data_IF_495119016447
#
_entry.id   IF_495119016447
#
_cell.length_a   1.000
_cell.length_b   1.000
_cell.length_c   1.000
_cell.angle_alpha   90.00
_cell.angle_beta   90.00
_cell.angle_gamma   90.00
#
_symmetry.space_group_name_H-M   'P 1'
#
loop_
_entity.id
_entity.type
_entity.pdbx_description
1 polymer ?
#
# COMPACT_ATOMS: atom_id res chain seq x y z
N UNK A 1 -21.24 -33.31 21.85
CA UNK A 1 -20.04 -32.43 21.10
C UNK A 1 -20.84 -32.43 19.82
N UNK A 2 -21.21 -30.92 19.17
CA UNK A 2 -22.02 -31.16 17.54
C UNK A 2 -20.94 -30.81 16.91
N UNK A 3 -20.51 -31.45 16.13
CA UNK A 3 -19.95 -31.38 14.67
C UNK A 3 -20.57 -30.06 13.84
N UNK A 4 -19.87 -28.67 14.69
CA UNK A 4 -19.98 -27.34 13.25
C UNK A 4 -18.84 -27.23 12.09
N UNK A 5 -18.47 -28.30 12.02
CA UNK A 5 -17.48 -28.55 11.04
C UNK A 5 -18.02 -28.49 9.42
N UNK A 6 -18.80 -29.25 8.94
CA UNK A 6 -19.44 -29.44 7.57
C UNK A 6 -20.58 -28.94 7.30
N UNK A 7 -21.01 -27.80 8.22
CA UNK A 7 -22.06 -26.53 7.58
C UNK A 7 -21.60 -25.66 6.83
N UNK A 8 -20.52 -25.02 7.57
CA UNK A 8 -19.82 -23.91 7.02
C UNK A 8 -19.42 -24.18 5.59
N UNK A 9 -18.92 -25.15 5.25
CA UNK A 9 -18.50 -25.50 4.12
C UNK A 9 -19.56 -25.67 3.39
N UNK A 10 -20.32 -25.73 3.49
CA UNK A 10 -21.72 -26.25 2.79
C UNK A 10 -22.03 -25.55 2.28
N UNK A 11 -22.45 -24.21 3.14
CA UNK A 11 -23.13 -22.94 2.91
C UNK A 11 -22.20 -22.00 2.04
N UNK A 12 -20.66 -22.33 1.62
CA UNK A 12 -19.57 -21.32 0.98
C UNK A 12 -19.79 -21.84 -1.17
N UNK A 13 -20.78 -23.37 -1.05
CA UNK A 13 -20.32 -24.00 -2.44
C UNK A 13 -22.16 -23.09 -3.00
N UNK A 14 -22.94 -22.41 -2.32
CA UNK A 14 -24.02 -21.47 -3.31
C UNK A 14 -23.94 -20.16 -3.65
N UNK A 15 -22.46 -19.59 -3.63
CA UNK A 15 -22.12 -17.71 -3.78
C UNK A 15 -21.40 -18.29 -5.11
N UNK A 16 -21.73 -17.56 -6.01
CA UNK A 16 -21.05 -17.40 -7.22
C UNK A 16 -19.41 -17.07 -7.26
N UNK A 17 -18.70 -17.37 -8.25
CA UNK A 17 -17.19 -17.33 -8.05
C UNK A 17 -17.19 -15.40 -8.27
N UNK A 18 -17.78 -14.43 -9.41
CA UNK A 18 -17.77 -13.35 -9.13
C UNK A 18 -18.16 -12.71 -7.64
N UNK A 19 -19.24 -13.16 -7.25
CA UNK A 19 -19.50 -12.27 -5.87
C UNK A 19 -18.27 -13.09 -5.03
N UNK A 20 -17.46 -14.16 -4.92
CA UNK A 20 -17.10 -14.72 -4.02
C UNK A 20 -15.63 -13.53 -4.03
N UNK A 21 -15.37 -13.06 -5.01
CA UNK A 21 -14.14 -12.24 -5.89
C UNK A 21 -14.51 -11.10 -5.47
N UNK A 22 -15.84 -10.43 -5.24
CA UNK A 22 -16.18 -9.19 -5.17
C UNK A 22 -16.24 -9.04 -3.11
N UNK A 23 -16.49 -10.11 -2.45
CA UNK A 23 -16.24 -10.02 -1.18
C UNK A 23 -14.86 -10.36 -0.99
N UNK A 24 -14.28 -11.18 -1.39
CA UNK A 24 -12.71 -11.08 -1.34
C UNK A 24 -12.43 -9.62 -1.09
N UNK A 25 -12.72 -8.85 -2.36
CA UNK A 25 -11.71 -7.70 -2.67
C UNK A 25 -12.51 -6.39 -1.45
N UNK A 26 -13.88 -6.67 -1.48
CA UNK A 26 -14.33 -5.55 0.00
C UNK A 26 -13.69 -5.77 0.90
N UNK A 27 -13.58 -6.75 1.27
CA UNK A 27 -12.59 -7.27 2.98
C UNK A 27 -10.99 -6.80 2.39
N UNK A 28 -10.60 -7.12 1.43
CA UNK A 28 -9.04 -6.13 1.18
C UNK A 28 -9.01 -4.46 1.50
N UNK A 29 -9.98 -4.02 0.84
CA UNK A 29 -10.22 -3.01 0.48
C UNK A 29 -10.37 -2.53 2.06
N UNK A 30 -11.54 -2.90 3.33
CA UNK A 30 -11.53 -2.69 4.68
C UNK A 30 -10.34 -2.62 5.36
N UNK A 31 -9.72 -3.69 5.47
CA UNK A 31 -8.11 -3.88 5.80
C UNK A 31 -7.12 -3.10 5.23
N UNK A 32 -7.26 -2.89 4.12
CA UNK A 32 -6.45 -1.21 3.55
C UNK A 32 -6.29 -0.06 4.13
N UNK A 33 -7.73 0.14 4.10
CA UNK A 33 -8.07 1.44 4.57
C UNK A 33 -8.08 1.63 5.98
N UNK A 34 -8.14 0.50 7.10
CA UNK A 34 -7.56 0.65 8.43
C UNK A 34 -6.35 0.55 8.86
N UNK A 35 -5.63 0.10 7.65
CA UNK A 35 -4.42 0.18 7.60
C UNK A 35 -3.60 1.87 7.56
N UNK A 36 -4.19 2.84 7.29
CA UNK A 36 -3.86 4.43 7.08
C UNK A 36 -4.10 4.71 8.75
N UNK A 37 -5.07 4.63 9.15
CA UNK A 37 -5.75 5.44 10.77
C UNK A 37 -4.08 4.44 11.94
N UNK A 38 -4.39 2.81 11.12
CA UNK A 38 -3.04 2.38 12.19
C UNK A 38 -1.94 2.91 11.97
N UNK A 39 -1.09 2.92 10.54
CA UNK A 39 0.11 4.02 10.11
C UNK A 39 -0.23 4.88 10.45
N UNK A 40 -1.20 5.78 11.04
CA UNK A 40 -1.00 7.01 11.60
C UNK A 40 -0.66 7.29 13.17
N UNK A 41 -1.02 6.02 13.94
CA UNK A 41 -1.04 6.06 15.18
C UNK A 41 0.59 5.29 15.16
N UNK A 42 1.08 4.68 14.64
CA UNK A 42 2.30 3.87 14.78
C UNK A 42 3.41 5.58 14.28
N UNK A 43 2.83 6.29 13.48
CA UNK A 43 3.89 7.42 13.19
C UNK A 43 4.02 8.10 14.51
N UNK A 44 2.25 8.47 15.25
CA UNK A 44 2.23 9.67 16.21
C UNK A 44 2.88 9.10 17.64
N UNK A 45 3.08 7.84 17.78
CA UNK A 45 3.65 7.15 18.42
C UNK A 45 5.42 6.62 18.20
N UNK A 46 6.17 7.41 17.43
CA UNK A 46 7.37 8.16 16.90
C UNK A 46 7.86 6.94 16.29
N UNK A 47 6.98 5.84 15.99
CA UNK A 47 7.95 4.58 15.37
C UNK A 47 8.86 5.18 14.40
N UNK A 48 9.91 4.81 13.84
CA UNK A 48 10.92 4.86 12.93
C UNK A 48 10.05 4.58 11.62
N UNK A 49 10.31 5.32 10.91
CA UNK A 49 9.91 5.36 9.50
C UNK A 49 10.04 4.23 8.34
N UNK A 50 11.54 4.18 8.57
CA UNK A 50 12.39 3.02 7.92
C UNK A 50 12.57 1.98 8.53
N UNK A 51 12.50 1.47 9.92
CA UNK A 51 12.51 0.01 10.62
C UNK A 51 11.08 -0.06 10.69
N UNK A 52 9.69 0.47 10.57
CA UNK A 52 8.69 0.27 10.32
C UNK A 52 8.59 -0.91 9.12
N UNK A 53 8.18 -0.59 7.51
CA UNK A 53 8.51 -1.17 6.47
C UNK A 53 9.00 -2.09 6.32
N UNK A 54 10.84 -2.38 7.25
CA UNK A 54 11.44 -3.35 7.39
C UNK A 54 11.04 -4.16 8.24
N UNK A 55 10.35 -4.60 9.38
CA UNK A 55 9.97 -5.15 9.69
C UNK A 55 8.73 -6.06 9.20
N UNK A 56 7.90 -5.06 8.69
CA UNK A 56 6.55 -5.37 7.80
C UNK A 56 6.71 -6.42 6.55
N UNK A 57 7.93 -5.83 5.74
CA UNK A 57 8.55 -6.95 4.95
C UNK A 57 8.98 -8.06 5.35
N UNK A 58 9.81 -8.16 5.71
CA UNK A 58 10.50 -9.36 6.29
C UNK A 58 9.10 -10.04 6.91
N UNK A 59 8.24 -9.60 7.73
CA UNK A 59 7.13 -10.51 8.15
C UNK A 59 6.51 -11.31 7.03
N UNK A 60 6.02 -10.25 5.97
CA UNK A 60 5.72 -10.65 4.94
C UNK A 60 6.80 -11.59 3.75
N UNK A 61 7.40 -11.08 3.77
CA UNK A 61 8.29 -12.57 3.07
C UNK A 61 8.38 -13.90 3.35
N UNK A 62 8.34 -13.92 5.32
CA UNK A 62 8.41 -14.90 5.74
C UNK A 62 7.12 -15.51 5.39
N UNK A 63 5.83 -14.78 5.51
CA UNK A 63 4.65 -15.67 4.95
C UNK A 63 4.96 -15.79 3.67
N UNK A 64 4.90 -15.31 2.65
CA UNK A 64 4.81 -15.70 1.16
C UNK A 64 5.35 -16.65 0.92
N UNK A 65 6.81 -16.30 1.26
CA UNK A 65 8.09 -17.27 0.43
C UNK A 65 7.86 -18.83 0.78
N UNK A 66 7.03 -19.89 1.86
CA UNK A 66 6.53 -20.93 1.85
C UNK A 66 5.70 -21.38 0.81
N UNK A 67 4.79 -20.51 0.21
CA UNK A 67 3.54 -20.53 -0.38
C UNK A 67 4.23 -20.65 -1.69
N UNK A 68 5.13 -19.84 -1.88
CA UNK A 68 5.87 -19.14 -3.56
C UNK A 68 6.78 -20.86 -3.19
N UNK A 69 7.35 -21.03 -2.85
CA UNK A 69 7.91 -22.38 -2.86
C UNK A 69 6.95 -23.91 -3.17
N UNK A 70 6.29 -24.05 -2.44
CA UNK A 70 5.23 -25.23 -2.86
C UNK A 70 3.97 -24.86 -3.88
N UNK A 71 3.86 -23.46 -3.97
CA UNK A 71 2.23 -23.58 -5.22
C UNK A 71 3.56 -23.38 -6.66
N UNK A 72 4.14 -22.35 -6.88
CA UNK A 72 4.79 -22.30 -8.17
C UNK A 72 6.24 -22.85 -8.13
N UNK A 73 6.69 -24.44 -7.35
CA UNK A 73 7.51 -24.45 -8.02
C UNK A 73 7.75 -25.39 -9.58
N UNK A 74 6.79 -25.61 -9.96
CA UNK A 74 6.63 -25.99 -11.53
C UNK A 74 6.75 -24.94 -12.68
N UNK A 75 5.96 -23.80 -12.25
CA UNK A 75 5.41 -22.60 -13.13
C UNK A 75 6.90 -21.58 -13.41
N UNK A 76 7.99 -21.69 -12.14
CA UNK A 76 8.89 -21.01 -11.75
C UNK A 76 10.02 -21.01 -12.90
N UNK A 77 10.48 -19.85 -13.92
CA UNK A 77 11.30 -20.03 -14.87
C UNK A 77 12.87 -19.63 -14.15
N UNK A 78 13.72 -20.40 -14.92
CA UNK A 78 15.60 -19.89 -14.07
C UNK A 78 15.31 -18.45 -14.10
N UNK A 79 16.08 -17.93 -12.91
CA UNK A 79 16.93 -16.67 -12.49
C UNK A 79 17.78 -16.22 -13.42
N UNK A 80 17.55 -15.13 -14.21
CA UNK A 80 18.94 -14.73 -14.69
C UNK A 80 18.98 -13.11 -13.99
N UNK A 81 20.48 -12.64 -14.15
CA UNK A 81 20.69 -11.45 -13.78
C UNK A 81 19.96 -10.30 -14.16
N UNK A 82 19.19 -10.44 -15.34
CA UNK A 82 18.42 -9.41 -15.69
C UNK A 82 17.04 -9.26 -15.10
N UNK A 83 16.56 -10.81 -14.67
CA UNK A 83 15.67 -10.60 -13.86
C UNK A 83 15.68 -10.32 -12.36
N UNK A 84 17.18 -10.54 -11.49
CA UNK A 84 17.04 -9.95 -10.49
C UNK A 84 16.93 -8.79 -10.20
N UNK A 85 17.87 -8.09 -11.69
CA UNK A 85 17.68 -6.30 -11.49
C UNK A 85 16.35 -5.87 -11.74
N UNK A 86 15.59 -6.23 -12.71
CA UNK A 86 13.90 -5.98 -12.84
C UNK A 86 13.07 -6.01 -11.58
N UNK A 87 13.30 -7.24 -10.53
CA UNK A 87 13.02 -7.28 -9.00
C UNK A 87 13.45 -6.09 -8.39
N UNK A 88 14.57 -6.20 -8.68
CA UNK A 88 15.61 -5.20 -7.80
C UNK A 88 14.72 -3.62 -8.28
N UNK A 89 14.75 -3.38 -9.07
CA UNK A 89 13.75 -1.97 -9.83
C UNK A 89 12.41 -2.03 -9.08
N UNK A 90 11.64 -3.37 -9.55
CA UNK A 90 10.50 -3.37 -8.69
C UNK A 90 10.10 -2.87 -7.43
N UNK A 91 10.87 -3.61 -6.30
CA UNK A 91 10.71 -3.42 -5.37
C UNK A 91 11.31 -1.90 -4.73
N UNK A 92 12.44 -1.55 -5.26
CA UNK A 92 12.59 -0.16 -5.18
C UNK A 92 11.52 1.12 -5.55
N UNK A 93 11.24 0.70 -6.33
CA UNK A 93 9.40 1.67 -7.03
C UNK A 93 8.78 1.27 -6.23
N UNK A 94 7.81 0.06 -6.16
CA UNK A 94 6.83 -0.84 -5.54
C UNK A 94 7.47 -0.40 -4.22
N UNK A 95 7.70 -1.24 -3.27
CA UNK A 95 8.10 -1.35 -1.93
C UNK A 95 9.00 -0.04 -1.15
N UNK A 96 10.19 0.35 -1.41
CA UNK A 96 11.11 0.97 -0.88
C UNK A 96 10.10 2.68 -1.29
N UNK A 97 10.71 3.27 -2.07
CA UNK A 97 10.31 4.57 -2.69
C UNK A 97 9.11 4.99 -2.03
N UNK A 98 7.93 3.24 -2.15
CA UNK A 98 6.22 3.96 -2.34
C UNK A 98 6.27 4.24 -0.78
N UNK A 99 6.70 3.06 0.30
CA UNK A 99 6.08 3.39 1.78
C UNK A 99 7.12 4.78 2.03
N UNK A 100 8.26 4.53 1.84
CA UNK A 100 9.20 6.29 2.37
C UNK A 100 8.18 7.11 1.87
N UNK A 101 7.46 7.29 0.99
CA UNK A 101 7.36 8.67 0.32
C UNK A 101 5.72 8.30 0.76
N UNK A 102 5.04 7.67 1.04
CA UNK A 102 3.68 7.49 1.36
C UNK A 102 3.86 7.65 3.41
N UNK A 103 5.07 7.12 4.02
CA UNK A 103 5.05 7.65 5.76
C UNK A 103 5.85 8.87 5.55
N UNK A 104 6.64 9.51 4.99
CA UNK A 104 7.15 10.93 4.80
C UNK A 104 5.18 11.90 4.59
N UNK A 105 4.64 11.54 3.64
CA UNK A 105 3.56 12.24 3.12
C UNK A 105 2.71 12.13 4.45
N UNK A 106 1.94 11.16 5.02
CA UNK A 106 1.20 10.68 6.13
C UNK A 106 1.81 11.52 7.14
N UNK A 107 3.24 11.48 7.62
CA UNK A 107 3.57 11.63 8.96
C UNK A 107 3.34 13.59 8.75
N UNK A 108 3.22 14.55 7.51
CA UNK A 108 3.31 15.71 7.51
C UNK A 108 1.79 16.23 7.21
N UNK A 109 1.00 15.13 6.36
CA UNK A 109 -0.48 15.33 5.69
C UNK A 109 -1.48 14.33 7.21
N UNK A 110 -2.77 14.53 6.26
CA UNK A 110 -3.47 13.46 7.05
C UNK A 110 -3.62 11.95 6.65
N UNK A 111 -4.45 11.63 7.02
CA UNK A 111 -4.60 9.75 6.64
C UNK A 111 -5.92 9.76 5.02
N UNK A 112 -6.94 11.46 5.24
CA UNK A 112 -8.09 11.51 4.73
C UNK A 112 -7.17 11.95 3.00
N UNK A 113 -6.27 12.75 3.04
CA UNK A 113 -5.06 13.08 1.90
C UNK A 113 -4.62 11.98 1.15
N UNK A 114 -3.96 11.02 2.05
CA UNK A 114 -3.09 10.18 1.92
C UNK A 114 -4.06 9.32 1.07
N UNK A 115 -5.49 8.61 1.50
CA UNK A 115 -6.61 7.93 0.84
C UNK A 115 -7.11 8.96 -0.41
N UNK A 116 -6.85 10.25 -0.37
CA UNK A 116 -7.17 10.51 -1.43
C UNK A 116 -6.90 10.93 -2.53
N UNK A 117 -5.46 10.83 -2.37
CA UNK A 117 -4.08 10.78 -3.52
C UNK A 117 -4.05 8.83 -4.23
N UNK A 118 -4.40 8.35 -2.78
CA UNK A 118 -4.48 6.49 -3.76
C UNK A 118 -5.60 6.71 -4.50
N UNK A 119 -6.92 7.17 -4.68
CA UNK A 119 -8.07 7.12 -5.78
C UNK A 119 -7.59 7.86 -6.77
N UNK A 120 -6.67 8.42 -6.69
CA UNK A 120 -5.89 8.90 -8.40
C UNK A 120 -4.93 7.77 -9.01
N UNK A 121 -4.15 6.66 -8.23
CA UNK A 121 -3.68 5.50 -8.39
C UNK A 121 -4.21 4.71 -9.96
N UNK A 122 -5.54 4.77 -9.92
CA UNK A 122 -6.07 4.07 -10.95
C UNK A 122 -5.85 5.17 -12.72
N UNK A 123 -5.96 6.65 -12.58
CA UNK A 123 -5.87 7.50 -13.13
C UNK A 123 -4.45 7.88 -13.90
N UNK A 124 -3.67 7.66 -12.81
CA UNK A 124 -2.06 7.74 -13.12
C UNK A 124 -1.58 6.50 -13.91
N UNK A 125 -2.28 5.58 -13.15
CA UNK A 125 -1.92 4.21 -14.02
C UNK A 125 -2.15 3.48 -15.60
N UNK A 126 -3.18 4.30 -15.81
CA UNK A 126 -3.83 4.54 -16.95
C UNK A 126 -3.14 5.61 -17.78
N UNK A 127 -2.74 6.55 -17.37
CA UNK A 127 -1.50 7.57 -18.35
C UNK A 127 -0.37 6.67 -18.45
N UNK A 128 0.27 6.44 -17.23
CA UNK A 128 1.76 5.80 -17.57
C UNK A 128 1.43 4.26 -18.22
N UNK A 129 0.54 3.74 -18.38
CA UNK A 129 0.53 2.20 -19.37
C UNK A 129 0.75 3.11 -20.94
N UNK A 130 -0.43 3.64 -20.71
CA UNK A 130 -0.63 4.68 -22.52
C UNK A 130 0.54 5.46 -22.88
N UNK A 131 1.51 6.06 -21.66
CA UNK A 131 2.50 6.74 -22.51
C UNK A 131 3.80 5.46 -22.81
N UNK A 132 4.05 4.90 -22.10
CA UNK A 132 4.74 3.38 -22.12
C UNK A 132 4.14 2.45 -23.35
N UNK A 133 3.30 2.54 -23.77
CA UNK A 133 2.29 1.54 -24.82
C UNK A 133 2.17 0.03 -24.84
N UNK A 134 1.78 0.35 -23.17
CA UNK A 134 1.99 -1.44 -22.69
C UNK A 134 0.99 -1.55 -23.31
N UNK A 135 -0.27 -0.57 -23.00
CA UNK A 135 -1.98 -0.68 -23.26
C UNK A 135 -2.31 0.25 -24.87
N UNK A 136 -2.77 -0.36 -25.39
CA UNK A 136 -3.18 0.33 -26.90
C UNK A 136 -4.19 0.79 -26.73
N UNK A 137 -4.29 2.29 -26.09
CA UNK A 137 -5.39 3.09 -25.86
C UNK A 137 -6.34 3.33 -27.30
N UNK A 138 -7.24 2.41 -27.63
CA UNK A 138 -8.06 2.69 -28.25
C UNK A 138 -9.44 3.66 -28.04
N UNK A 139 -9.63 4.77 -28.14
CA UNK A 139 -10.12 6.29 -27.26
C UNK A 139 -11.54 6.01 -28.36
N UNK A 140 -12.18 5.33 -29.59
CA UNK A 140 -13.27 5.01 -30.23
C UNK A 140 -14.07 3.66 -29.62
N UNK A 141 -12.72 2.72 -28.55
CA UNK A 141 -13.49 1.68 -28.33
C UNK A 141 -14.57 2.04 -27.34
N UNK A 142 -15.63 1.26 -26.41
CA UNK A 142 -16.47 1.34 -25.29
C UNK A 142 -15.33 1.53 -24.16
N UNK A 143 -14.49 0.08 -24.11
CA UNK A 143 -13.59 0.37 -23.25
C UNK A 143 -12.28 1.41 -23.18
N UNK A 144 -12.02 1.98 -23.97
CA UNK A 144 -11.02 2.91 -23.63
C UNK A 144 -11.63 4.31 -23.47
N UNK A 145 -13.32 4.80 -23.69
CA UNK A 145 -13.99 5.46 -23.17
C UNK A 145 -13.99 5.69 -21.43
N UNK A 146 -14.56 4.28 -21.21
CA UNK A 146 -15.05 3.79 -20.06
C UNK A 146 -13.18 3.89 -19.20
N UNK A 147 -12.30 3.82 -19.34
CA UNK A 147 -11.08 4.06 -19.01
C UNK A 147 -10.53 5.64 -18.95
N UNK A 148 -10.79 6.15 -19.79
CA UNK A 148 -11.22 7.68 -19.46
C UNK A 148 -11.98 8.30 -18.90
N UNK A 149 -13.47 7.92 -18.92
CA UNK A 149 -14.22 8.53 -17.97
C UNK A 149 -14.06 8.01 -16.41
N UNK A 150 -13.84 7.24 -16.57
CA UNK A 150 -13.02 6.28 -14.85
C UNK A 150 -11.95 6.96 -14.44
N UNK A 151 -11.04 7.37 -15.02
CA UNK A 151 -9.92 8.40 -14.81
C UNK A 151 -10.39 9.93 -14.43
N UNK A 152 -11.41 10.52 -15.28
CA UNK A 152 -11.40 11.16 -14.82
C UNK A 152 -13.09 11.84 -13.40
N UNK A 153 -13.50 10.81 -13.50
CA UNK A 153 -14.72 10.18 -12.22
C UNK A 153 -13.47 9.91 -10.95
N UNK A 154 -12.46 9.87 -11.23
CA UNK A 154 -11.44 9.46 -10.03
C UNK A 154 -10.83 10.79 -9.42
N UNK A 155 -10.32 11.41 -10.62
CA UNK A 155 -9.91 12.88 -10.19
C UNK A 155 -10.94 13.84 -9.42
N UNK A 156 -12.22 13.80 -10.17
CA UNK A 156 -13.12 14.24 -9.43
C UNK A 156 -14.11 13.92 -8.29
N UNK A 157 -13.84 12.69 -7.76
CA UNK A 157 -13.67 12.10 -6.37
C UNK A 157 -12.80 12.52 -5.34
N UNK A 158 -11.18 12.25 -5.63
CA UNK A 158 -10.46 12.95 -5.38
C UNK A 158 -10.61 14.63 -4.54
N UNK A 159 -10.84 14.94 -5.47
CA UNK A 159 -11.19 16.86 -5.50
C UNK A 159 -11.96 16.78 -4.63
N UNK A 160 -13.56 15.98 -4.59
CA UNK A 160 -14.57 16.28 -4.04
C UNK A 160 -13.94 15.38 -2.35
N UNK A 161 -13.66 14.95 -1.89
CA UNK A 161 -13.06 14.49 -0.69
C UNK A 161 -11.80 15.22 0.15
N UNK A 162 -11.45 15.59 -0.79
CA UNK A 162 -10.20 16.95 -0.86
C UNK A 162 -10.97 18.45 -0.22
N UNK A 163 -12.42 18.95 -0.76
CA UNK A 163 -12.71 20.32 -0.36
C UNK A 163 -13.99 19.59 0.45
N UNK A 164 -14.45 18.65 0.65
CA UNK A 164 -15.12 17.98 1.82
C UNK A 164 -14.73 17.82 3.03
N UNK A 165 -15.29 19.14 3.96
CA UNK A 165 -15.52 19.21 5.75
C UNK A 165 -16.42 18.41 6.24
N UNK A 166 -16.60 16.78 6.42
CA UNK A 166 -17.09 16.54 7.38
C UNK A 166 -17.17 16.87 8.48
N UNK A 167 -18.46 16.73 9.42
CA UNK A 167 -18.71 16.66 11.13
C UNK A 167 -17.49 16.01 11.05
N UNK A 168 -17.23 15.97 12.41
CA UNK A 168 -15.91 15.26 13.41
C UNK A 168 -17.32 14.55 14.63
N UNK A 169 -17.27 13.36 14.03
CA UNK A 169 -18.11 11.77 14.87
C UNK A 169 -17.41 11.59 16.01
N UNK A 170 -16.15 11.36 16.14
CA UNK A 170 -15.52 10.66 17.45
C UNK A 170 -15.23 12.30 18.35
N UNK A 171 -16.30 12.84 19.41
CA UNK A 171 -15.55 13.32 20.39
C UNK A 171 -15.18 12.64 21.68
N UNK A 172 -13.40 12.22 22.09
CA UNK A 172 -13.89 11.68 23.40
C UNK A 172 -14.45 12.79 24.25
N UNK A 173 -15.16 11.92 25.59
CA UNK A 173 -15.61 12.99 26.82
C UNK A 173 -14.33 12.98 27.86
N UNK A 174 -13.98 14.52 27.23
CA UNK A 174 -12.79 15.01 28.69
C UNK A 174 -12.80 16.22 28.58
N UNK A 175 -13.47 17.17 28.91
CA UNK A 175 -12.87 18.84 28.96
C UNK A 175 -11.59 19.06 29.53
N UNK A 176 -10.56 19.28 29.39
CA UNK A 176 -9.39 19.59 28.85
C UNK A 176 -9.51 20.83 28.25
N UNK A 177 -8.91 22.46 28.82
CA UNK A 177 -8.87 23.54 28.08
C UNK A 177 -7.99 23.47 26.89
N UNK A 178 -7.71 22.84 25.96
CA UNK A 178 -7.21 22.59 24.82
C UNK A 178 -8.00 23.65 23.43
N UNK A 179 -7.57 24.32 22.80
CA UNK A 179 -8.03 25.14 22.10
C UNK A 179 -8.37 23.89 20.77
N UNK A 180 -9.34 24.24 20.04
CA UNK A 180 -9.99 23.01 19.31
C UNK A 180 -8.77 22.52 18.41
N UNK A 181 -8.36 21.96 17.24
CA UNK A 181 -7.50 21.72 16.63
C UNK A 181 -8.45 21.94 15.17
N UNK A 182 -8.94 23.14 15.32
CA UNK A 182 -8.78 23.49 13.87
C UNK A 182 -8.21 22.42 12.43
N UNK A 183 -9.38 22.44 11.89
CA UNK A 183 -8.18 21.54 10.71
C UNK A 183 -7.60 22.41 10.01
N UNK A 184 -5.88 22.72 10.76
CA UNK A 184 -4.84 23.24 10.53
C UNK A 184 -4.78 23.27 9.34
N UNK A 185 -4.63 23.35 7.96
CA UNK A 185 -4.09 23.32 6.31
C UNK A 185 -2.97 23.25 6.23
N UNK A 186 -1.85 23.39 7.85
CA UNK A 186 -0.47 24.42 7.36
C UNK A 186 0.15 24.00 8.93
N UNK A 187 -0.68 24.32 9.82
CA UNK A 187 0.03 25.02 11.18
C UNK A 187 0.26 24.42 12.15
N UNK A 188 0.58 22.86 12.11
CA UNK A 188 1.18 22.27 13.60
C UNK A 188 2.72 22.64 13.57
N UNK A 189 2.80 23.29 14.71
CA UNK A 189 4.58 23.69 14.51
C UNK A 189 5.39 22.26 14.03
N UNK A 190 6.63 22.35 13.16
CA UNK A 190 7.04 21.22 12.58
C UNK A 190 6.96 20.51 11.66
N UNK A 191 5.74 20.54 10.95
CA UNK A 191 5.30 19.67 10.12
C UNK A 191 5.05 20.58 8.74
N UNK A 192 5.71 19.67 7.22
CA UNK A 192 5.88 20.81 6.45
C UNK A 192 5.04 19.98 5.22
N UNK A 193 3.60 21.00 5.31
CA UNK A 193 2.59 19.93 4.15
C UNK A 193 3.11 20.10 3.11
N UNK A 194 3.93 21.25 2.37
CA UNK A 194 3.65 21.22 0.99
C UNK A 194 4.66 20.00 0.77
N UNK A 195 5.83 19.39 1.72
CA UNK A 195 6.76 18.72 1.41
C UNK A 195 5.71 17.28 1.56
N UNK A 196 4.51 16.98 2.46
CA UNK A 196 4.17 15.81 2.58
C UNK A 196 3.23 15.86 1.54
N UNK A 197 2.47 16.93 0.28
CA UNK A 197 1.49 17.00 -0.86
C UNK A 197 2.79 15.66 -1.96
N UNK A 198 3.86 16.61 -1.91
CA UNK A 198 4.96 16.30 -2.75
C UNK A 198 5.62 14.65 -2.61
N UNK A 199 5.27 14.02 -1.73
CA UNK A 199 5.77 13.21 -1.02
C UNK A 199 4.22 11.85 -1.21
N UNK A 200 3.35 12.12 -0.98
CA UNK A 200 1.94 11.78 -1.44
C UNK A 200 1.91 11.56 -3.18
N UNK A 201 2.66 12.82 -4.02
CA UNK A 201 2.21 12.71 -5.23
C UNK A 201 3.45 11.61 -5.77
N UNK A 202 4.75 11.44 -4.76
CA UNK A 202 5.36 10.62 -5.59
C UNK A 202 5.09 9.56 -5.09
N UNK A 203 4.28 8.88 -3.64
CA UNK A 203 3.70 7.59 -3.37
C UNK A 203 3.03 7.41 -4.40
N UNK A 204 1.94 8.23 -5.14
CA UNK A 204 0.73 7.83 -6.25
C UNK A 204 1.45 7.39 -7.86
N UNK A 205 2.97 7.95 -7.74
CA UNK A 205 3.38 7.96 -9.06
C UNK A 205 4.37 6.47 -9.14
N UNK A 206 4.83 6.15 -7.92
CA UNK A 206 5.43 4.93 -7.70
C UNK A 206 4.76 3.92 -7.80
N UNK A 207 3.15 3.87 -6.86
CA UNK A 207 2.33 2.63 -7.41
C UNK A 207 1.99 2.50 -8.45
N UNK A 208 1.34 3.43 -9.05
CA UNK A 208 1.19 3.07 -10.43
C UNK A 208 2.35 2.93 -11.30
N UNK A 209 3.09 2.95 -11.09
CA UNK A 209 4.78 2.65 -12.02
C UNK A 209 5.07 1.42 -11.64
N UNK A 210 4.46 0.75 -10.19
CA UNK A 210 4.87 -0.94 -9.95
C UNK A 210 3.55 -1.40 -10.71
N UNK A 211 2.40 -1.20 -10.88
CA UNK A 211 1.20 -2.04 -11.14
C UNK A 211 1.13 -1.75 -12.63
N UNK A 212 2.13 -1.02 -13.56
CA UNK A 212 2.57 -0.73 -14.92
C UNK A 212 3.31 -1.95 -15.30
N UNK A 213 4.61 -1.90 -14.27
CA UNK A 213 6.15 -2.18 -14.74
C UNK A 213 5.82 -4.04 -14.42
N UNK A 214 4.79 -4.22 -13.53
CA UNK A 214 5.16 -5.72 -13.02
C UNK A 214 4.24 -6.67 -14.01
N UNK A 215 3.10 -6.12 -15.05
CA UNK A 215 2.43 -6.82 -15.70
C UNK A 215 3.60 -7.76 -16.89
N UNK A 216 4.50 -6.49 -17.54
CA UNK A 216 5.23 -7.39 -18.37
C UNK A 216 6.47 -8.23 -17.72
N UNK A 217 6.30 -8.16 -16.04
CA UNK A 217 7.15 -9.08 -15.59
C UNK A 217 6.63 -10.34 -15.37
N UNK A 218 5.49 -10.39 -15.09
CA UNK A 218 4.71 -11.72 -14.50
C UNK A 218 4.90 -12.21 -15.89
N UNK A 219 4.11 -11.39 -17.43
CA UNK A 219 4.16 -12.21 -19.18
C UNK A 219 5.66 -12.96 -18.72
N UNK A 220 6.76 -12.47 -18.48
CA UNK A 220 8.20 -13.21 -18.54
C UNK A 220 8.46 -14.42 -17.58
N UNK A 221 8.00 -14.06 -16.33
CA UNK A 221 8.06 -14.76 -15.16
C UNK A 221 6.72 -15.38 -14.38
N UNK A 222 5.95 -16.27 -14.60
CA UNK A 222 4.35 -16.04 -14.49
C UNK A 222 4.52 -17.06 -13.24
N UNK A 223 4.83 -16.49 -11.83
CA UNK A 223 5.37 -16.78 -10.96
C UNK A 223 4.77 -15.50 -9.74
N UNK A 224 3.65 -15.45 -9.45
CA UNK A 224 3.64 -14.03 -8.82
C UNK A 224 4.02 -14.36 -7.29
N UNK A 225 3.97 -15.00 -6.50
CA UNK A 225 4.05 -15.15 -5.52
C UNK A 225 6.00 -15.20 -5.20
N UNK A 226 6.65 -15.96 -6.08
CA UNK A 226 8.09 -15.51 -6.42
C UNK A 226 8.36 -14.06 -6.62
N UNK A 227 7.74 -13.76 -7.76
CA UNK A 227 7.95 -12.47 -7.87
C UNK A 227 7.83 -11.19 -6.63
N UNK A 228 6.53 -11.46 -5.83
CA UNK A 228 6.32 -10.92 -4.71
C UNK A 228 7.40 -11.17 -3.94
N UNK A 229 7.62 -12.67 -3.08
CA UNK A 229 9.06 -12.56 -2.34
C UNK A 229 10.16 -11.96 -2.78
N UNK A 230 11.23 -12.06 -4.15
CA UNK A 230 11.93 -11.44 -4.81
C UNK A 230 11.94 -9.89 -4.37
N UNK A 231 10.87 -9.49 -4.66
CA UNK A 231 10.57 -7.28 -4.47
C UNK A 231 10.70 -7.69 -2.71
N UNK A 232 9.73 -8.40 -2.16
CA UNK A 232 9.96 -7.74 -0.46
C UNK A 232 11.35 -8.47 -0.27
N UNK A 233 12.05 -9.39 -0.66
CA UNK A 233 14.02 -9.78 -0.21
C UNK A 233 14.28 -8.31 -0.89
N UNK A 234 14.21 -8.25 -2.09
CA UNK A 234 15.38 -6.77 -2.27
C UNK A 234 14.84 -5.27 -1.86
N UNK A 235 13.66 -4.92 -1.34
CA UNK A 235 13.41 -4.45 -0.88
C UNK A 235 13.71 -4.02 1.04
N UNK A 236 13.76 -5.53 1.65
CA UNK A 236 14.36 -5.23 2.99
C UNK A 236 15.78 -4.89 2.52
N UNK A 237 16.29 -5.36 1.62
CA UNK A 237 17.71 -5.36 1.43
C UNK A 237 18.07 -3.63 1.15
N UNK A 238 17.43 -2.74 0.72
CA UNK A 238 17.03 -1.52 0.35
C UNK A 238 16.47 -0.46 1.52
N UNK A 239 16.05 -1.18 2.76
CA UNK A 239 15.72 -0.39 3.51
C UNK A 239 16.74 -0.79 4.87
N UNK A 240 17.23 -1.82 4.81
CA UNK A 240 18.19 -2.18 5.68
C UNK A 240 19.54 -1.06 5.18
N UNK A 241 19.99 -0.71 3.89
CA UNK A 241 20.82 -0.17 3.87
C UNK A 241 20.38 1.37 3.74
N UNK A 242 19.64 1.31 3.64
CA UNK A 242 18.54 3.36 4.08
C UNK A 242 18.75 3.57 5.47
N UNK A 243 18.20 2.34 6.37
CA UNK A 243 18.65 2.81 7.21
C UNK A 243 20.27 2.51 7.56
N UNK A 244 20.81 1.80 7.47
CA UNK A 244 22.38 1.83 8.05
C UNK A 244 22.99 3.18 7.66
N UNK A 245 22.41 3.86 7.17
CA UNK A 245 23.00 5.26 6.49
C UNK A 245 22.82 6.12 7.32
N UNK A 246 20.93 6.32 7.53
CA UNK A 246 20.48 7.53 8.30
C UNK A 246 20.30 6.98 9.62
N UNK A 247 20.26 5.79 10.05
CA UNK A 247 19.52 5.97 11.31
C UNK A 247 20.21 4.80 11.60
N UNK A 248 21.30 5.92 12.76
CA UNK A 248 22.83 5.29 13.49
C UNK A 248 21.93 4.64 14.66
N UNK A 249 21.22 5.17 15.16
CA UNK A 249 21.07 4.59 16.88
C UNK A 249 20.04 3.24 16.77
N UNK A 250 20.39 2.10 17.44
CA UNK A 250 20.19 0.95 17.82
C UNK A 250 18.92 0.93 18.52
N UNK A 251 18.74 1.82 19.01
CA UNK A 251 17.22 1.90 20.06
C UNK A 251 15.94 2.08 18.75
N UNK A 252 16.09 2.44 17.80
CA UNK A 252 14.97 2.94 16.56
C UNK A 252 14.78 1.32 15.84
N UNK A 253 15.44 0.51 16.35
CA UNK A 253 15.22 -1.12 16.05
C UNK A 253 14.03 -1.74 16.72
N UNK A 254 14.56 -1.73 18.54
CA UNK A 254 13.67 -1.95 19.32
C UNK A 254 12.16 -2.07 19.56
N UNK A 255 11.52 -2.90 20.00
CA UNK A 255 10.15 -2.71 20.31
C UNK A 255 9.54 -2.23 21.60
N UNK A 256 9.23 -0.67 21.58
CA UNK A 256 8.82 -0.03 23.23
C UNK A 256 7.45 -0.71 23.78
N UNK A 257 6.79 -1.14 22.95
CA UNK A 257 5.78 -1.92 23.30
C UNK A 257 5.01 -2.62 22.62
N UNK A 258 4.11 -3.23 23.25
CA UNK A 258 3.06 -4.44 22.45
C UNK A 258 1.99 -3.67 21.45
N UNK A 259 1.39 -2.57 21.62
CA UNK A 259 0.92 -1.51 20.61
C UNK A 259 2.08 -1.29 19.19
N UNK A 260 2.97 -1.31 19.04
CA UNK A 260 3.89 -1.32 17.85
C UNK A 260 3.86 -2.57 17.14
N UNK A 261 4.03 -3.70 17.86
CA UNK A 261 4.45 -4.88 17.64
C UNK A 261 2.60 -4.87 16.89
N UNK A 262 1.45 -4.44 17.51
CA UNK A 262 0.56 -5.25 16.60
C UNK A 262 -0.19 -3.54 15.63
N UNK A 263 0.49 -3.07 15.57
CA UNK A 263 0.40 -2.09 14.05
C UNK A 263 1.23 -2.42 13.21
N UNK A 264 2.13 -2.95 13.37
CA UNK A 264 3.35 -4.25 11.97
C UNK A 264 2.48 -5.27 11.73
N UNK A 265 2.19 -5.54 13.00
CA UNK A 265 1.26 -7.25 12.27
C UNK A 265 -0.04 -6.67 11.67
N UNK A 266 -0.87 -6.32 12.06
CA UNK A 266 -1.88 -5.67 11.45
C UNK A 266 -1.45 -4.98 9.75
N UNK A 267 -0.52 -4.16 9.65
CA UNK A 267 0.09 -3.86 8.82
C UNK A 267 0.49 -4.87 7.44
N UNK A 268 0.84 -6.18 7.98
CA UNK A 268 1.01 -7.07 7.09
C UNK A 268 -0.06 -8.17 6.64
N UNK A 269 -0.36 -7.76 7.01
CA UNK A 269 -2.29 -7.74 6.82
C UNK A 269 -3.00 -7.45 5.28
N UNK A 270 -2.45 -5.94 5.44
CA UNK A 270 -2.52 -5.02 4.70
C UNK A 270 -2.21 -5.46 3.18
N UNK A 271 -0.82 -5.64 2.94
CA UNK A 271 0.18 -6.31 2.01
C UNK A 271 -0.14 -6.77 1.46
N UNK A 272 -0.18 -6.48 -0.11
CA UNK A 272 -0.62 -6.85 -1.46
C UNK A 272 -1.83 -7.71 -1.21
#
# INVERSE_FOLDING_TARGET
MADTGPALARRMRWVPDRAKLHIAMNVFQFVYAGNHVILRTALNMGISKLVFPAYRNIIALAMIVPFAYFLEKKDRPALTTSFLVQFFLLAFVGITANQGFYLLGLDNTSPTLASATENAVPAVTFLMAAILRIEEVHLNRRDGKAKVLGTICSVAGASIITIYKGPIIFRPSHPLNQSLPSISLGDAEGKNWTLGCVCLIGHCICWSSWIVLQAPILKKYPAQLSVSSFTCFFAILQFLAVAGLIERNSQAWLFHSRTELFCVLYSVCSIN
#
